data_IF_577710308120
#
_entry.id   IF_577710308120
#
_cell.length_a   1.000
_cell.length_b   1.000
_cell.length_c   1.000
_cell.angle_alpha   90.00
_cell.angle_beta   90.00
_cell.angle_gamma   90.00
#
_symmetry.space_group_name_H-M   'P 1'
#
loop_
_entity.id
_entity.type
_entity.pdbx_description
1 polymer ?
#
# COMPACT_ATOMS: atom_id res chain seq x y z
N UNK A 1 -9.97 11.12 -15.85
CA UNK A 1 -9.65 9.61 -14.73
C UNK A 1 -8.33 9.75 -15.04
N UNK A 2 -7.44 11.15 -14.95
CA UNK A 2 -5.83 10.47 -15.09
C UNK A 2 -5.39 11.53 -13.61
N UNK A 3 -6.09 11.99 -12.61
CA UNK A 3 -5.39 12.71 -12.11
C UNK A 3 -4.59 12.02 -10.98
N UNK A 4 -4.25 10.96 -10.23
CA UNK A 4 -4.23 9.61 -10.04
C UNK A 4 -3.03 8.96 -10.22
N UNK A 5 -3.05 8.84 -11.57
CA UNK A 5 -1.76 8.41 -12.49
C UNK A 5 -0.29 9.28 -12.60
N UNK A 6 -0.79 10.43 -12.11
CA UNK A 6 1.02 10.93 -12.34
C UNK A 6 2.27 10.62 -11.04
N UNK A 7 3.00 11.87 -11.50
CA UNK A 7 4.22 12.15 -10.19
C UNK A 7 3.67 12.84 -9.02
N UNK A 8 2.25 13.14 -9.13
CA UNK A 8 1.63 13.72 -7.50
C UNK A 8 0.31 12.85 -7.29
N UNK A 9 0.41 11.83 -6.66
CA UNK A 9 -0.55 10.98 -6.76
C UNK A 9 -1.73 10.81 -5.71
N UNK A 10 -1.20 11.21 -4.42
CA UNK A 10 -1.97 11.00 -3.38
C UNK A 10 -1.57 12.32 -2.47
N UNK A 11 -1.81 11.86 -1.39
CA UNK A 11 -1.67 12.57 0.17
C UNK A 11 -1.62 11.58 1.28
N UNK A 12 -0.71 10.89 1.74
CA UNK A 12 -0.24 9.74 2.30
C UNK A 12 0.06 10.26 3.25
N UNK A 13 1.22 11.11 3.31
CA UNK A 13 1.94 12.49 4.36
C UNK A 13 1.09 13.15 5.39
N UNK A 14 -0.52 13.13 5.13
CA UNK A 14 -1.35 14.03 6.10
C UNK A 14 -1.51 15.19 5.83
N UNK A 15 -0.16 16.06 5.23
CA UNK A 15 0.20 17.51 5.04
C UNK A 15 -0.85 18.16 4.13
N UNK A 16 -1.32 17.49 3.09
CA UNK A 16 -2.48 18.17 2.08
C UNK A 16 -1.89 19.50 1.41
N UNK A 17 -0.22 19.54 0.59
CA UNK A 17 0.23 20.79 0.55
C UNK A 17 0.42 20.35 -0.82
N UNK A 18 0.87 19.38 -1.82
CA UNK A 18 1.64 19.35 -2.93
C UNK A 18 1.24 17.93 -3.00
N UNK A 19 0.89 17.01 -2.49
CA UNK A 19 0.97 15.71 -2.78
C UNK A 19 2.10 14.74 -2.35
N UNK A 20 2.42 13.57 -2.24
CA UNK A 20 3.59 13.16 -2.06
C UNK A 20 4.47 12.81 -2.53
N UNK A 21 4.44 12.54 -4.16
CA UNK A 21 5.27 12.43 -4.96
C UNK A 21 5.44 11.19 -5.79
N UNK A 22 6.66 10.67 -5.85
CA UNK A 22 6.88 9.30 -6.24
C UNK A 22 8.50 8.90 -5.89
N UNK A 23 8.34 7.58 -5.46
CA UNK A 23 10.05 6.83 -5.19
C UNK A 23 10.57 6.96 -6.75
N UNK A 24 11.98 7.59 -6.47
CA UNK A 24 13.14 7.07 -7.84
C UNK A 24 14.18 6.39 -7.16
N UNK A 25 14.10 5.47 -8.22
CA UNK A 25 15.83 4.76 -8.08
C UNK A 25 16.44 4.80 -9.53
N UNK A 26 17.57 5.13 -9.05
CA UNK A 26 18.97 5.61 -10.07
C UNK A 26 19.42 4.39 -10.85
N UNK A 27 19.26 4.10 -11.94
CA UNK A 27 19.86 3.06 -12.68
C UNK A 27 20.87 3.77 -13.60
N UNK A 28 22.21 2.90 -12.89
CA UNK A 28 23.28 3.92 -13.72
C UNK A 28 23.82 2.95 -15.00
N UNK A 29 23.90 1.61 -14.89
CA UNK A 29 24.36 0.74 -16.17
C UNK A 29 22.93 -0.04 -16.81
N UNK A 30 23.42 -0.61 -17.73
CA UNK A 30 22.75 -1.67 -18.49
C UNK A 30 22.67 -3.22 -17.42
N UNK A 31 21.60 -3.50 -17.40
CA UNK A 31 21.43 -5.41 -17.03
C UNK A 31 20.43 -5.38 -16.18
N UNK A 32 19.84 -6.77 -15.68
CA UNK A 32 19.21 -6.95 -14.65
C UNK A 32 19.27 -6.43 -13.19
N UNK A 33 18.36 -6.49 -12.48
CA UNK A 33 18.19 -6.15 -11.16
C UNK A 33 16.76 -5.57 -10.73
N UNK A 34 16.86 -5.38 -9.33
CA UNK A 34 15.54 -5.33 -8.61
C UNK A 34 16.09 -4.34 -7.43
N UNK A 35 14.76 -3.89 -7.12
CA UNK A 35 14.37 -2.72 -6.25
C UNK A 35 13.17 -3.43 -5.34
N UNK A 36 13.63 -3.10 -4.18
CA UNK A 36 12.60 -3.01 -3.38
C UNK A 36 12.18 -2.01 -2.37
N UNK A 37 11.11 -1.60 -2.56
CA UNK A 37 10.76 -0.28 -1.87
C UNK A 37 11.03 0.09 -0.37
N UNK A 38 11.71 0.54 0.26
CA UNK A 38 12.11 0.74 2.01
C UNK A 38 10.59 0.49 2.25
N UNK A 39 10.54 0.05 3.48
CA UNK A 39 9.11 -0.31 4.81
C UNK A 39 8.79 1.24 5.23
N UNK A 40 9.72 2.32 5.34
CA UNK A 40 9.27 3.44 6.17
C UNK A 40 8.45 4.08 4.80
N UNK A 41 8.50 3.68 3.39
CA UNK A 41 8.23 3.67 2.48
C UNK A 41 6.61 3.29 2.03
N UNK A 42 6.30 2.37 2.85
CA UNK A 42 5.03 1.62 2.71
C UNK A 42 4.07 2.60 2.18
N UNK A 43 3.01 2.61 1.40
CA UNK A 43 2.45 2.66 0.81
C UNK A 43 0.85 1.99 1.29
N UNK A 44 -0.21 2.94 1.65
CA UNK A 44 -1.33 2.58 2.32
C UNK A 44 -2.34 1.80 1.34
N UNK A 45 -3.58 1.36 1.54
CA UNK A 45 -4.11 0.72 0.32
C UNK A 45 -4.55 0.97 -1.29
N UNK A 46 -3.19 0.48 -2.35
CA UNK A 46 -3.66 0.54 -3.88
C UNK A 46 -4.28 -0.94 -4.23
N UNK A 47 -4.65 -0.38 -5.59
CA UNK A 47 -5.24 -1.36 -6.56
C UNK A 47 -4.08 -1.28 -8.02
N UNK A 48 -3.72 0.29 -7.85
CA UNK A 48 -3.09 0.05 -9.45
C UNK A 48 -1.59 0.88 -8.98
N UNK A 49 -0.35 0.23 -9.41
CA UNK A 49 0.48 0.93 -9.65
C UNK A 49 0.98 1.67 -10.73
N UNK A 50 1.86 2.65 -10.21
CA UNK A 50 2.02 3.73 -11.92
C UNK A 50 3.51 3.30 -11.68
N UNK A 51 4.51 2.66 -12.93
CA UNK A 51 5.89 3.01 -13.00
C UNK A 51 6.09 3.37 -14.12
N UNK A 52 7.38 4.47 -14.18
CA UNK A 52 7.71 5.22 -15.48
C UNK A 52 9.01 5.11 -15.38
N UNK A 53 9.77 5.36 -16.59
CA UNK A 53 11.13 5.29 -16.98
C UNK A 53 11.32 6.95 -17.19
N UNK A 54 12.35 7.52 -16.51
CA UNK A 54 12.58 8.74 -17.05
C UNK A 54 14.50 8.41 -18.20
N UNK A 55 14.45 9.39 -19.22
CA UNK A 55 15.25 9.29 -19.84
C UNK A 55 15.41 8.65 -21.54
N UNK A 56 16.50 8.53 -22.30
CA UNK A 56 16.35 7.52 -23.22
C UNK A 56 16.59 6.66 -22.89
N UNK A 57 16.11 5.24 -21.98
CA UNK A 57 15.80 4.05 -21.84
C UNK A 57 14.88 3.27 -22.18
N UNK A 58 14.80 2.09 -22.08
CA UNK A 58 13.79 0.82 -22.33
C UNK A 58 14.08 0.16 -20.95
N UNK A 59 12.84 0.11 -20.20
CA UNK A 59 12.77 -0.97 -19.24
C UNK A 59 12.33 -1.69 -19.03
N UNK A 60 12.47 -2.99 -19.07
CA UNK A 60 11.88 -4.28 -18.85
C UNK A 60 11.12 -4.71 -17.52
N UNK A 61 9.94 -4.97 -16.98
CA UNK A 61 9.39 -5.13 -15.72
C UNK A 61 8.69 -6.71 -16.26
N UNK A 62 9.76 -7.82 -15.42
CA UNK A 62 9.35 -9.22 -15.83
C UNK A 62 8.38 -10.03 -14.42
N UNK A 63 9.36 -9.11 -13.10
CA UNK A 63 8.15 -9.88 -11.95
C UNK A 63 8.06 -8.09 -10.91
N UNK A 64 6.62 -8.31 -10.47
CA UNK A 64 6.19 -7.45 -9.79
C UNK A 64 5.76 -8.04 -8.45
N UNK A 65 5.88 -7.85 -7.22
CA UNK A 65 5.61 -8.77 -5.75
C UNK A 65 5.03 -7.20 -5.09
N UNK A 66 3.80 -7.93 -3.98
CA UNK A 66 3.27 -7.06 -2.90
C UNK A 66 3.63 -7.89 -1.89
N UNK A 67 4.06 -7.47 -1.03
CA UNK A 67 4.45 -7.73 0.62
C UNK A 67 2.95 -7.31 1.17
N UNK A 68 1.95 -8.15 1.61
CA UNK A 68 0.66 -8.08 1.89
C UNK A 68 0.47 -7.19 3.88
N UNK A 69 0.53 -6.12 4.42
CA UNK A 69 0.95 -5.92 5.52
C UNK A 69 -0.48 -6.04 6.30
N UNK A 70 -1.44 -5.96 6.10
CA UNK A 70 -2.74 -6.16 6.82
C UNK A 70 -3.32 -7.39 7.66
N UNK A 71 -3.39 -7.30 8.38
CA UNK A 71 -4.38 -8.49 9.76
C UNK A 71 -2.70 -9.11 9.98
N UNK A 72 -2.01 -8.58 10.61
CA UNK A 72 -0.56 -9.12 10.47
C UNK A 72 -0.57 -10.57 11.81
N UNK A 73 -1.39 -10.72 12.88
CA UNK A 73 -1.57 -11.61 13.27
C UNK A 73 -2.14 -13.25 12.55
N UNK A 74 -2.09 -13.37 11.42
CA UNK A 74 -3.09 -14.36 10.77
C UNK A 74 -2.06 -14.90 9.81
N UNK A 75 -1.73 -16.26 10.38
CA UNK A 75 -0.65 -17.07 9.36
C UNK A 75 -1.22 -17.13 7.78
N UNK A 76 -3.08 -17.57 7.68
CA UNK A 76 -3.32 -17.48 6.63
C UNK A 76 -4.87 -16.52 6.49
N UNK A 77 -4.56 -15.69 5.45
CA UNK A 77 -5.46 -14.54 5.60
C UNK A 77 -7.05 -14.74 5.02
N UNK A 78 -7.19 -16.25 4.58
CA UNK A 78 -7.62 -16.39 4.39
C UNK A 78 -8.79 -17.59 5.30
N UNK A 79 -8.51 -17.70 6.34
CA UNK A 79 -8.91 -18.42 7.26
C UNK A 79 -10.03 -18.19 8.48
N UNK A 80 -10.96 -17.21 7.73
CA UNK A 80 -11.89 -16.41 8.27
C UNK A 80 -12.98 -17.46 9.08
N UNK A 81 -12.76 -17.03 10.38
CA UNK A 81 -13.86 -18.13 11.23
C UNK A 81 -15.47 -18.05 11.14
N UNK A 82 -15.91 -16.55 11.10
CA UNK A 82 -17.26 -16.32 10.25
C UNK A 82 -16.94 -16.53 9.05
N UNK A 83 -18.41 -17.39 7.82
CA UNK A 83 -18.65 -17.37 6.89
C UNK A 83 -20.50 -17.03 6.47
N UNK A 84 -20.22 -16.00 5.37
CA UNK A 84 -22.44 -16.15 5.18
C UNK A 84 -22.10 -16.91 3.39
N UNK A 85 -23.14 -17.13 3.12
CA UNK A 85 -23.60 -17.85 2.06
C UNK A 85 -24.43 -17.64 1.48
N UNK A 86 -25.38 -17.33 0.66
CA UNK A 86 -26.45 -17.75 -0.06
C UNK A 86 -26.82 -17.69 -1.43
N UNK A 87 -28.07 -17.82 -1.98
CA UNK A 87 -28.45 -18.09 -3.50
C UNK A 87 -28.11 -16.65 -4.26
N UNK A 88 -27.77 -15.94 -3.46
CA UNK A 88 -28.01 -14.63 -3.97
C UNK A 88 -26.58 -13.90 -4.04
N UNK A 89 -26.16 -13.74 -5.58
CA UNK A 89 -24.63 -13.67 -5.63
C UNK A 89 -24.37 -12.00 -5.34
N UNK A 90 -25.52 -11.24 -5.38
CA UNK A 90 -25.12 -9.70 -5.14
C UNK A 90 -24.48 -9.73 -3.38
N UNK A 91 -25.66 -10.05 -2.79
CA UNK A 91 -25.46 -9.97 -1.54
C UNK A 91 -23.98 -11.01 -0.72
N UNK A 92 -23.74 -12.19 -1.47
CA UNK A 92 -22.47 -13.19 -1.08
C UNK A 92 -20.87 -11.88 -1.33
N UNK A 93 -21.22 -11.15 -2.55
CA UNK A 93 -19.95 -9.88 -3.14
C UNK A 93 -20.25 -9.00 -2.33
N UNK A 94 -21.34 -8.58 -1.40
CA UNK A 94 -21.47 -7.39 -0.45
C UNK A 94 -20.95 -7.80 0.79
N UNK A 95 -21.03 -9.34 1.43
CA UNK A 95 -20.78 -9.93 2.58
C UNK A 95 -18.76 -10.18 3.02
N UNK A 96 -18.54 -10.40 1.41
CA UNK A 96 -17.02 -10.93 1.40
C UNK A 96 -15.79 -9.24 1.03
N UNK A 97 -17.06 -8.64 0.23
CA UNK A 97 -16.05 -7.16 0.16
C UNK A 97 -16.25 -6.61 1.74
N UNK A 98 -17.32 -6.66 2.53
CA UNK A 98 -17.09 -6.11 3.85
C UNK A 98 -15.57 -6.53 4.79
N UNK A 99 -16.03 -8.01 4.65
CA UNK A 99 -15.01 -8.64 5.35
C UNK A 99 -13.72 -8.55 5.28
N UNK A 100 -13.17 -8.50 3.49
CA UNK A 100 -12.16 -7.81 2.93
C UNK A 100 -11.98 -6.13 3.14
N UNK A 101 -12.69 -5.37 3.36
CA UNK A 101 -12.63 -4.21 3.93
C UNK A 101 -12.27 -3.62 5.24
N UNK A 102 -12.87 -5.15 6.07
CA UNK A 102 -12.17 -5.03 7.46
C UNK A 102 -10.92 -5.83 7.50
N UNK A 103 -11.00 -6.68 7.31
CA UNK A 103 -9.27 -7.09 7.51
C UNK A 103 -8.13 -5.91 6.39
N UNK A 104 -7.98 -5.47 5.54
CA UNK A 104 -7.29 -4.21 5.01
C UNK A 104 -7.08 -3.40 6.03
N UNK A 105 -8.15 -3.08 6.83
CA UNK A 105 -8.13 -1.96 7.80
C UNK A 105 -7.25 -2.69 9.28
N UNK A 106 -6.71 -3.61 8.89
CA UNK A 106 -6.36 -3.70 10.37
C UNK A 106 -4.55 -4.19 10.15
N UNK A 107 -3.72 -3.05 10.74
CA UNK A 107 -2.43 -2.83 10.01
C UNK A 107 -1.30 -3.32 11.22
N UNK A 108 -0.43 -3.46 11.31
CA UNK A 108 0.71 -3.50 12.47
C UNK A 108 1.37 -2.69 13.18
N UNK A 109 1.47 -2.45 14.02
CA UNK A 109 1.73 -1.51 15.14
C UNK A 109 2.61 -0.08 14.40
N UNK A 110 3.58 -0.53 14.38
CA UNK A 110 5.47 0.59 13.53
C UNK A 110 4.76 0.83 12.12
N UNK A 111 3.28 1.26 11.52
CA UNK A 111 3.52 1.05 10.25
C UNK A 111 2.58 2.40 9.79
N UNK A 112 2.78 3.28 11.43
CA UNK A 112 2.02 4.33 11.61
C UNK A 112 2.26 5.75 10.70
N UNK A 113 1.85 6.72 10.00
CA UNK A 113 2.14 8.03 9.94
C UNK A 113 3.46 8.63 10.18
N UNK A 114 4.22 9.06 9.69
CA UNK A 114 4.79 9.77 10.62
C UNK A 114 4.29 11.27 10.82
N UNK A 115 4.70 11.77 12.36
CA UNK A 115 4.52 13.17 12.43
C UNK A 115 4.90 13.81 13.70
N UNK A 116 5.87 14.71 13.47
CA UNK A 116 5.19 15.76 12.37
C UNK A 116 5.24 15.12 10.82
N UNK A 117 4.75 15.20 10.02
CA UNK A 117 4.58 15.26 8.74
C UNK A 117 6.09 15.85 8.44
N UNK A 118 6.63 15.27 7.36
CA UNK A 118 8.24 14.73 6.48
C UNK A 118 8.20 15.85 5.65
N UNK A 119 8.86 16.71 5.25
CA UNK A 119 9.35 18.01 4.27
C UNK A 119 8.65 17.81 3.11
N UNK A 120 9.01 16.35 2.37
CA UNK A 120 9.07 15.57 1.37
C UNK A 120 8.62 14.29 0.84
N UNK A 121 8.00 13.83 0.56
CA UNK A 121 7.30 12.54 0.32
C UNK A 121 6.54 11.88 1.42
N UNK A 122 6.31 10.80 1.95
CA UNK A 122 5.95 10.17 3.47
C UNK A 122 6.47 9.54 4.11
N UNK A 123 6.62 9.19 5.01
CA UNK A 123 7.20 8.23 6.26
C UNK A 123 6.14 7.69 6.81
N UNK A 124 5.56 6.27 6.65
CA UNK A 124 4.76 5.44 7.55
C UNK A 124 5.41 4.57 8.72
N UNK A 125 6.64 5.19 9.46
CA UNK A 125 7.32 4.70 10.58
C UNK A 125 7.03 4.51 12.01
N UNK A 126 5.70 5.53 11.91
CA UNK A 126 5.85 5.71 13.39
C UNK A 126 5.29 4.57 14.24
N UNK A 127 4.71 4.32 15.35
CA UNK A 127 4.19 3.65 16.57
C UNK A 127 2.30 3.87 16.51
N UNK A 128 1.82 3.26 15.87
CA UNK A 128 0.43 3.76 16.05
C UNK A 128 -0.22 3.10 17.19
N UNK A 129 0.24 2.49 18.64
CA UNK A 129 -0.32 1.88 19.65
C UNK A 129 -0.18 0.98 19.68
N UNK A 130 -0.36 0.48 21.65
CA UNK A 130 0.16 -0.76 22.08
C UNK A 130 -0.33 -2.29 21.67
N UNK A 131 0.26 -3.19 21.41
CA UNK A 131 0.00 -4.86 21.44
C UNK A 131 0.45 -5.10 19.68
N UNK A 132 -0.09 -5.99 19.19
CA UNK A 132 0.79 -6.35 17.45
C UNK A 132 -0.79 -5.84 16.39
N UNK A 133 -1.51 -5.29 16.58
CA UNK A 133 -2.32 -4.91 15.19
C UNK A 133 -3.46 -3.77 15.85
N UNK A 134 -3.63 -2.57 15.03
CA UNK A 134 -4.02 -1.62 14.97
C UNK A 134 -5.48 -1.66 14.27
N UNK A 135 -6.66 -1.69 14.59
CA UNK A 135 -7.80 -0.43 13.48
C UNK A 135 -7.14 0.48 12.79
N UNK A 136 -7.37 1.08 11.59
CA UNK A 136 -7.29 2.00 11.04
C UNK A 136 -8.67 2.60 10.12
N UNK A 137 -8.53 3.66 9.91
CA UNK A 137 -9.73 4.19 8.56
C UNK A 137 -9.44 4.83 7.47
#
# INVERSE_FOLDING_TARGET
AKNWIGKFSDSSNGAFKQGDGYLTYNITEAGKGVYTIPDNKLRGGFRYLTVFVTGNATLDVNDITLEIGFLPTWSNLRAYQGYFHSNDELLNRIWYSGAYTIQTNMVPVNTGRQIPAVAYGWDNNATLGPGDTIIVD
#
